data_IF_068015779381
#
_entry.id   IF_068015779381
#
_cell.length_a   1.000
_cell.length_b   1.000
_cell.length_c   1.000
_cell.angle_alpha   90.00
_cell.angle_beta   90.00
_cell.angle_gamma   90.00
#
_symmetry.space_group_name_H-M   'P 1'
#
loop_
_entity.id
_entity.type
_entity.pdbx_description
1 polymer ?
#
# COMPACT_ATOMS: atom_id res chain seq x y z
N UNK A 1 3.09 27.91 3.18
CA UNK A 1 1.86 27.60 3.41
C UNK A 1 1.36 26.09 2.44
N UNK A 2 2.10 25.83 1.52
CA UNK A 2 1.88 24.69 0.89
C UNK A 2 2.30 23.31 0.83
N UNK A 3 3.07 23.43 1.89
CA UNK A 3 3.39 22.17 2.24
C UNK A 3 2.71 20.95 2.63
N UNK A 4 1.94 21.45 3.38
CA UNK A 4 0.98 20.38 4.79
C UNK A 4 -0.27 19.84 3.29
N UNK A 5 -0.68 20.78 2.58
CA UNK A 5 -1.70 19.99 1.61
C UNK A 5 -1.35 19.04 0.52
N UNK A 6 0.13 19.13 0.43
CA UNK A 6 1.31 18.60 -0.41
C UNK A 6 1.61 17.12 0.26
N UNK A 7 2.45 17.09 1.67
CA UNK A 7 2.43 15.61 1.91
C UNK A 7 1.43 14.91 2.60
N UNK A 8 0.04 15.70 2.82
CA UNK A 8 -0.94 14.67 2.85
C UNK A 8 -1.55 13.64 1.58
N UNK A 9 -1.57 14.87 0.46
CA UNK A 9 -1.59 14.19 -0.72
C UNK A 9 -0.68 12.42 -1.09
N UNK A 10 0.67 13.10 -0.78
CA UNK A 10 1.33 11.87 -0.56
C UNK A 10 1.08 10.69 0.18
N UNK A 11 0.91 11.42 1.28
CA UNK A 11 0.27 9.95 2.85
C UNK A 11 -1.03 9.30 1.97
N UNK A 12 -1.76 9.70 1.96
CA UNK A 12 -2.88 9.05 1.08
C UNK A 12 -2.55 8.14 0.61
N UNK A 13 -2.18 8.88 -0.81
CA UNK A 13 -1.88 7.89 -2.23
C UNK A 13 -0.96 7.13 -1.79
N UNK A 14 0.35 7.27 -0.73
CA UNK A 14 1.12 5.85 -0.49
C UNK A 14 0.52 4.89 0.44
N UNK A 15 -0.79 5.38 1.55
CA UNK A 15 -1.36 4.28 2.39
C UNK A 15 -2.23 3.43 0.96
N UNK A 16 -2.83 3.85 0.39
CA UNK A 16 -3.71 3.56 -0.68
C UNK A 16 -3.18 2.68 -1.92
N UNK A 17 -2.07 3.16 -2.14
CA UNK A 17 -1.34 2.11 -3.45
C UNK A 17 -0.44 1.27 -2.78
N UNK A 18 0.59 1.37 -2.13
CA UNK A 18 1.16 0.65 -0.93
C UNK A 18 0.03 -0.43 -0.30
N UNK A 19 -0.92 0.11 0.20
CA UNK A 19 -1.91 -0.99 0.64
C UNK A 19 -2.22 -2.08 -0.03
N UNK A 20 -3.08 -1.44 -1.49
CA UNK A 20 -3.66 -2.01 -2.35
C UNK A 20 -2.56 -3.20 -2.71
N UNK A 21 -0.99 -3.05 -3.06
CA UNK A 21 0.09 -3.65 -3.57
C UNK A 21 0.19 -5.04 -2.61
N UNK A 22 0.39 -4.63 -1.32
CA UNK A 22 0.19 -5.76 -0.19
C UNK A 22 -1.13 -6.22 0.12
N UNK A 23 -2.34 -5.75 0.03
CA UNK A 23 -3.44 -6.67 0.28
C UNK A 23 -3.62 -7.50 -1.27
N UNK A 24 -3.17 -7.23 -2.24
CA UNK A 24 -3.32 -8.06 -3.45
C UNK A 24 -2.12 -8.70 -3.89
N UNK A 25 -1.31 -8.78 -3.07
CA UNK A 25 0.07 -9.80 -2.84
C UNK A 25 -0.33 -11.05 -2.08
N UNK A 26 -1.23 -10.83 -1.11
CA UNK A 26 -2.05 -12.20 -0.26
C UNK A 26 -3.19 -12.57 -0.95
N UNK A 27 -4.21 -11.55 -1.44
CA UNK A 27 -5.71 -11.93 -2.25
C UNK A 27 -5.10 -12.82 -3.20
N UNK A 28 -4.15 -12.35 -4.15
CA UNK A 28 -3.99 -13.10 -5.59
C UNK A 28 -3.40 -14.49 -5.31
N UNK A 29 -2.84 -14.59 -4.27
CA UNK A 29 -2.18 -16.15 -3.93
C UNK A 29 -3.45 -17.09 -2.87
N UNK A 30 -4.28 -16.34 -2.82
CA UNK A 30 -5.73 -17.19 -2.06
C UNK A 30 -5.58 -16.86 -0.91
N UNK A 31 -5.07 -16.57 -0.17
CA UNK A 31 -4.52 -16.21 1.15
C UNK A 31 -5.44 -15.72 2.28
N UNK A 32 -6.19 -15.27 1.97
CA UNK A 32 -7.51 -14.04 2.65
C UNK A 32 -8.71 -14.09 2.04
N UNK A 33 -9.57 -14.13 3.14
CA UNK A 33 -11.14 -14.22 2.55
C UNK A 33 -11.53 -12.93 1.86
N UNK A 34 -12.74 -13.31 0.96
CA UNK A 34 -13.15 -12.28 0.14
C UNK A 34 -13.82 -10.81 0.97
N UNK A 35 -14.46 -11.33 1.84
CA UNK A 35 -15.01 -10.47 3.14
C UNK A 35 -13.72 -8.94 3.62
N UNK A 36 -12.65 -9.84 3.93
CA UNK A 36 -11.37 -9.06 4.49
C UNK A 36 -10.99 -8.19 3.02
N UNK A 37 -10.63 -8.84 1.79
CA UNK A 37 -10.46 -7.73 0.61
C UNK A 37 -11.31 -6.88 0.14
N UNK A 38 -12.69 -7.05 0.17
CA UNK A 38 -13.65 -5.99 -0.28
C UNK A 38 -13.50 -5.22 1.26
N UNK A 39 -13.56 -5.30 2.20
CA UNK A 39 -13.39 -4.01 3.40
C UNK A 39 -12.44 -3.57 3.41
N UNK A 40 -10.94 -4.15 3.28
CA UNK A 40 -9.56 -3.32 3.16
C UNK A 40 -9.54 -2.48 2.04
N UNK A 41 -10.04 -3.53 0.76
CA UNK A 41 -9.91 -2.54 -0.33
C UNK A 41 -10.94 -1.47 -0.15
N UNK A 42 -11.67 -1.36 0.10
CA UNK A 42 -12.74 -0.32 0.07
C UNK A 42 -12.71 0.84 1.11
N UNK A 43 -11.55 0.85 1.94
CA UNK A 43 -10.94 1.72 3.05
C UNK A 43 -9.67 2.21 1.87
N UNK A 44 -8.34 0.88 1.38
CA UNK A 44 -7.84 1.68 0.66
C UNK A 44 -8.63 2.75 -0.74
N UNK A 45 -9.45 2.12 -1.19
CA UNK A 45 -10.05 3.19 -2.01
C UNK A 45 -10.73 4.59 -1.49
N UNK A 46 -11.57 4.44 -0.55
CA UNK A 46 -11.93 5.61 0.04
C UNK A 46 -10.59 6.60 0.17
N UNK A 47 -9.45 6.18 1.09
CA UNK A 47 -8.05 6.91 1.47
C UNK A 47 -7.65 7.51 -0.03
N UNK A 48 -7.88 6.30 -1.02
CA UNK A 48 -7.21 6.88 -2.49
C UNK A 48 -8.07 8.27 -3.42
N UNK A 49 -9.56 7.68 -3.07
CA UNK A 49 -10.38 8.83 -3.54
C UNK A 49 -10.22 10.21 -2.66
N UNK A 50 -10.11 10.08 -1.33
CA UNK A 50 -9.17 11.23 -0.82
C UNK A 50 -8.38 12.26 -0.96
N UNK A 51 -7.04 11.03 -1.97
CA UNK A 51 -6.00 11.50 -2.04
C UNK A 51 -5.80 12.65 -3.52
N UNK A 52 -6.94 11.59 -4.57
CA UNK A 52 -7.74 12.70 -5.68
C UNK A 52 -8.25 14.04 -5.38
N UNK A 53 -8.89 13.82 -4.33
CA UNK A 53 -9.77 15.01 -3.97
C UNK A 53 -8.25 16.08 -3.48
N UNK A 54 -7.45 15.62 -2.55
CA UNK A 54 -6.94 16.76 -2.27
C UNK A 54 -6.06 17.58 -3.36
N UNK A 55 -5.47 16.36 -4.24
CA UNK A 55 -4.89 17.17 -5.74
C UNK A 55 -5.46 17.76 -6.27
N UNK A 56 -6.50 17.57 -6.25
CA UNK A 56 -7.97 18.60 -7.39
C UNK A 56 -7.79 19.99 -6.24
N UNK A 57 -8.03 19.42 -5.50
CA UNK A 57 -8.28 21.03 -4.58
C UNK A 57 -7.17 22.11 -4.23
N UNK A 58 -5.91 20.86 -4.26
CA UNK A 58 -4.60 22.04 -3.84
C UNK A 58 -3.89 21.20 -4.61
N UNK A 59 -3.34 21.79 -6.40
CA UNK A 59 -2.52 21.66 -7.15
C UNK A 59 -1.56 21.89 -6.70
N UNK A 60 -0.21 21.39 -6.94
CA UNK A 60 1.24 22.13 -6.90
C UNK A 60 1.14 23.04 -7.25
N UNK A 61 1.27 24.29 -6.45
CA UNK A 61 2.09 25.46 -6.89
C UNK A 61 2.96 26.28 -7.63
N UNK A 62 2.44 26.47 -8.72
CA UNK A 62 3.24 27.55 -9.42
C UNK A 62 4.93 27.55 -10.03
N UNK A 63 5.36 25.86 -9.99
CA UNK A 63 6.46 25.62 -10.57
C UNK A 63 6.43 24.90 -11.63
N UNK A 64 5.10 24.42 -11.37
CA UNK A 64 4.42 23.86 -12.83
C UNK A 64 4.20 24.95 -14.41
N UNK A 65 4.31 25.89 -13.61
CA UNK A 65 4.15 27.47 -14.83
C UNK A 65 5.19 27.12 -15.79
N UNK A 66 6.43 26.83 -15.11
CA UNK A 66 7.69 27.10 -15.55
C UNK A 66 8.44 25.83 -16.37
N UNK A 67 8.18 24.62 -15.58
CA UNK A 67 9.03 23.28 -16.39
C UNK A 67 7.69 22.34 -17.28
N UNK A 68 8.22 22.81 -18.67
CA UNK A 68 7.40 21.34 -19.55
C UNK A 68 7.09 19.98 -19.22
N UNK A 69 8.53 19.27 -18.35
CA UNK A 69 8.35 18.26 -18.02
C UNK A 69 7.33 17.75 -16.82
N UNK A 70 7.61 18.54 -15.74
CA UNK A 70 6.30 18.67 -14.78
C UNK A 70 5.12 18.80 -14.79
N UNK A 71 4.52 19.63 -16.36
CA UNK A 71 3.45 19.60 -16.94
C UNK A 71 2.84 18.25 -17.05
N UNK A 72 3.75 17.78 -18.02
CA UNK A 72 3.49 16.57 -18.33
C UNK A 72 3.33 15.33 -17.41
N UNK A 73 4.57 15.13 -16.30
CA UNK A 73 4.04 14.22 -15.28
C UNK A 73 3.07 14.48 -14.46
N UNK A 74 2.56 15.48 -14.36
CA UNK A 74 1.36 16.39 -13.54
C UNK A 74 -0.08 15.84 -14.30
N UNK A 75 -0.16 15.52 -15.85
CA UNK A 75 -1.06 15.29 -16.01
C UNK A 75 -1.10 13.69 -16.21
N UNK A 76 0.19 12.65 -16.13
CA UNK A 76 0.39 11.42 -16.04
C UNK A 76 -0.20 11.24 -14.92
N UNK A 77 0.66 11.65 -13.89
CA UNK A 77 -0.12 11.62 -12.38
C UNK A 77 -1.10 11.54 -12.34
N UNK A 78 -2.01 12.53 -12.74
CA UNK A 78 -3.91 12.41 -12.85
C UNK A 78 -4.53 11.82 -13.54
N UNK A 79 -4.29 11.19 -14.50
CA UNK A 79 -4.41 10.33 -14.92
C UNK A 79 -4.24 8.45 -15.00
N UNK A 80 -2.86 8.57 -14.26
CA UNK A 80 -2.92 7.06 -13.55
C UNK A 80 -3.25 7.19 -12.07
N UNK A 81 -3.52 8.04 -11.29
CA UNK A 81 -4.38 8.32 -9.99
C UNK A 81 -5.45 7.51 -10.46
N UNK A 82 -6.25 8.10 -11.17
CA UNK A 82 -7.60 8.10 -11.53
C UNK A 82 -7.70 6.74 -12.22
N UNK A 83 -7.13 5.94 -12.80
CA UNK A 83 -7.25 4.73 -13.51
C UNK A 83 -6.66 3.77 -12.54
N UNK A 84 -6.03 4.06 -11.75
CA UNK A 84 -5.77 2.75 -10.16
C UNK A 84 -6.59 2.87 -9.22
N UNK A 85 -7.44 3.95 -8.93
CA UNK A 85 -9.07 4.52 -8.06
C UNK A 85 -10.24 3.42 -8.57
N UNK A 86 -10.34 3.74 -10.35
CA UNK A 86 -11.31 3.19 -11.20
C UNK A 86 -11.47 1.72 -10.99
N UNK A 87 -10.14 1.64 -11.29
CA UNK A 87 -9.51 -0.17 -11.38
C UNK A 87 -9.63 -0.99 -10.40
N UNK A 88 -9.66 -0.43 -9.11
CA UNK A 88 -9.54 -0.95 -7.60
C UNK A 88 -11.62 -1.26 -8.02
N UNK A 89 -12.14 0.38 -7.66
CA UNK A 89 -13.31 0.14 -7.94
C UNK A 89 -14.22 -0.75 -8.42
N UNK A 90 -13.55 -1.12 -10.33
CA UNK A 90 -14.29 -2.18 -11.26
C UNK A 90 -14.05 -3.66 -10.34
N UNK A 91 -13.29 -3.84 -9.58
CA UNK A 91 -12.18 -5.33 -9.33
C UNK A 91 -13.25 -5.30 -8.11
N UNK A 92 -13.50 -4.39 -7.27
CA UNK A 92 -13.98 -4.52 -5.94
C UNK A 92 -15.61 -5.10 -6.03
N UNK A 93 -16.44 -4.08 -6.93
CA UNK A 93 -17.70 -4.18 -7.93
C UNK A 93 -17.60 -6.03 -8.00
N UNK A 94 -16.65 -6.09 -9.12
CA UNK A 94 -16.77 -7.36 -9.46
C UNK A 94 -16.45 -8.46 -8.76
N UNK A 95 -15.50 -7.97 -8.00
CA UNK A 95 -15.65 -9.22 -6.72
C UNK A 95 -16.84 -9.58 -5.36
N UNK A 96 -17.81 -8.34 -5.43
CA UNK A 96 -19.14 -8.08 -4.30
C UNK A 96 -20.10 -8.81 -5.37
N UNK A 97 -20.12 -8.40 -6.13
CA UNK A 97 -21.33 -9.42 -7.69
C UNK A 97 -21.18 -10.53 -7.77
N UNK A 98 -19.42 -10.90 -8.13
CA UNK A 98 -19.46 -12.29 -8.49
C UNK A 98 -19.61 -13.52 -7.33
N UNK A 99 -20.90 -14.70 -7.69
CA UNK A 99 -20.45 -15.54 -6.55
C UNK A 99 -19.83 -16.30 -5.99
N UNK A 100 -20.39 -17.06 -5.27
CA UNK A 100 -18.90 -17.87 -4.26
C UNK A 100 -18.29 -18.75 -5.22
N UNK A 101 -17.14 -18.92 -6.09
CA UNK A 101 -16.48 -20.02 -6.51
C UNK A 101 -16.68 -21.25 -5.58
N UNK A 102 -17.40 -21.96 -5.80
CA UNK A 102 -17.72 -23.23 -5.11
C UNK A 102 -16.77 -24.11 -5.08
N UNK A 103 -15.49 -24.16 -4.70
CA UNK A 103 -14.19 -24.84 -4.65
C UNK A 103 -14.85 -26.46 -4.62
N UNK A 104 -15.00 -26.87 -5.52
CA UNK A 104 -15.49 -28.33 -6.02
C UNK A 104 -15.22 -29.30 -4.91
N UNK A 105 -16.03 -29.33 -3.70
CA UNK A 105 -16.71 -30.40 -2.72
C UNK A 105 -18.12 -30.84 -2.89
N UNK A 106 -18.32 -30.86 -4.28
CA UNK A 106 -19.53 -31.50 -4.64
C UNK A 106 -19.35 -32.35 -5.60
N UNK A 107 -18.34 -33.04 -4.97
CA UNK A 107 -17.93 -34.77 -5.39
C UNK A 107 -17.99 -35.12 -3.85
N UNK A 108 -19.42 -36.81 -4.36
CA UNK A 108 -19.63 -37.23 -3.67
C UNK A 108 -20.67 -37.12 -2.51
N UNK A 109 -21.44 -36.94 -2.17
CA UNK A 109 -22.56 -37.29 -1.79
C UNK A 109 -22.74 -38.69 -2.11
N UNK A 110 -22.23 -39.24 -1.78
CA UNK A 110 -22.00 -40.77 -2.11
C UNK A 110 -23.72 -41.47 -1.01
N UNK A 111 -24.87 -41.12 -1.54
CA UNK A 111 -26.00 -41.47 -1.50
C UNK A 111 -26.18 -42.55 -1.18
N UNK A 112 -26.81 -43.13 0.41
CA UNK A 112 -26.36 -44.44 0.85
C UNK A 112 -26.78 -45.55 0.09
N UNK A 113 -27.41 -45.16 -1.23
CA UNK A 113 -27.61 -46.58 -2.06
C UNK A 113 -26.49 -46.20 -3.58
N UNK A 114 -26.22 -45.80 -3.72
CA UNK A 114 -24.93 -45.86 -4.81
C UNK A 114 -25.33 -45.67 -5.85
N UNK A 115 -26.99 -44.74 -6.23
CA UNK A 115 -27.21 -44.07 -7.52
C UNK A 115 -26.71 -42.57 -7.08
N UNK A 116 -25.69 -42.55 -8.19
CA UNK A 116 -25.60 -41.15 -8.87
C UNK A 116 -26.68 -40.56 -9.63
N UNK A 117 -27.10 -39.92 -8.56
CA UNK A 117 -28.75 -38.82 -9.56
C UNK A 117 -27.80 -37.46 -10.10
N UNK A 118 -27.52 -37.88 -10.92
CA UNK A 118 -26.75 -36.50 -12.15
C UNK A 118 -28.06 -35.52 -11.88
N UNK A 119 -27.42 -34.00 -11.10
CA UNK A 119 -28.24 -32.82 -11.33
C UNK A 119 -28.84 -32.40 -12.75
N UNK A 120 -29.74 -32.56 -13.49
CA UNK A 120 -29.80 -32.27 -14.40
C UNK A 120 -30.99 -30.72 -14.16
N UNK A 121 -29.47 -29.89 -13.78
CA UNK A 121 -30.16 -28.53 -14.31
C UNK A 121 -29.20 -27.99 -15.76
N UNK A 122 -30.08 -27.79 -16.54
CA UNK A 122 -29.87 -26.68 -17.50
C UNK A 122 -30.08 -25.28 -17.14
N UNK A 123 -28.95 -25.18 -16.75
CA UNK A 123 -28.34 -23.94 -16.13
C UNK A 123 -28.04 -22.63 -17.02
N UNK A 124 -28.67 -21.91 -17.41
CA UNK A 124 -28.79 -20.86 -18.79
C UNK A 124 -27.80 -19.65 -18.71
N UNK A 125 -27.27 -19.50 -17.46
CA UNK A 125 -26.33 -18.92 -16.95
C UNK A 125 -25.06 -18.95 -16.96
N UNK A 126 -24.09 -17.84 -17.41
CA UNK A 126 -22.29 -18.09 -17.90
C UNK A 126 -22.18 -19.26 -16.15
N UNK A 127 -21.58 -20.04 -16.52
CA UNK A 127 -20.80 -20.62 -15.60
C UNK A 127 -20.13 -20.23 -14.33
N UNK A 128 -19.76 -20.25 -13.09
CA UNK A 128 -19.35 -19.43 -12.17
C UNK A 128 -17.80 -19.76 -12.58
N UNK A 129 -17.21 -20.52 -13.05
CA UNK A 129 -15.79 -20.80 -13.73
C UNK A 129 -15.61 -19.39 -14.49
N UNK A 130 -16.33 -19.17 -15.75
CA UNK A 130 -16.38 -17.84 -16.81
C UNK A 130 -16.81 -16.46 -16.24
N UNK A 131 -16.98 -16.55 -15.03
CA UNK A 131 -17.53 -15.02 -14.56
C UNK A 131 -16.09 -14.98 -13.44
N UNK A 132 -15.16 -15.63 -13.12
CA UNK A 132 -14.19 -15.20 -12.60
C UNK A 132 -12.65 -15.18 -13.47
N UNK A 133 -12.77 -15.63 -15.03
CA UNK A 133 -12.23 -15.53 -16.15
C UNK A 133 -11.37 -13.69 -16.18
N UNK A 134 -12.09 -12.89 -16.15
CA UNK A 134 -11.81 -11.01 -15.63
C UNK A 134 -11.37 -10.88 -14.57
N UNK A 135 -11.69 -11.59 -13.67
CA UNK A 135 -11.28 -11.31 -11.90
C UNK A 135 -9.82 -11.85 -12.33
N UNK A 136 -9.28 -12.52 -12.86
CA UNK A 136 -8.15 -13.38 -12.88
C UNK A 136 -7.24 -12.38 -13.55
N UNK A 137 -7.72 -11.69 -14.67
CA UNK A 137 -6.91 -10.85 -15.60
C UNK A 137 -6.83 -9.61 -15.12
N UNK A 138 -7.57 -9.26 -14.40
CA UNK A 138 -7.89 -7.67 -13.83
C UNK A 138 -7.00 -6.84 -12.68
N UNK A 139 -6.96 -8.58 -12.09
CA UNK A 139 -6.42 -8.28 -10.40
C UNK A 139 -4.96 -8.06 -10.15
N UNK A 140 -3.88 -8.66 -10.70
CA UNK A 140 -2.97 -7.81 -10.99
C UNK A 140 -2.41 -6.53 -11.57
N UNK A 141 -3.73 -5.89 -12.82
CA UNK A 141 -3.60 -4.68 -12.94
C UNK A 141 -3.82 -3.92 -11.91
N UNK A 142 -4.58 -4.06 -11.26
CA UNK A 142 -4.78 -2.92 -9.96
C UNK A 142 -3.43 -2.25 -9.38
N UNK A 143 -2.23 -3.26 -8.56
CA UNK A 143 -1.10 -3.02 -7.95
C UNK A 143 -0.08 -2.49 -8.90
N UNK A 144 0.04 -2.84 -10.08
CA UNK A 144 0.78 -2.46 -11.57
C UNK A 144 0.16 -0.64 -11.65
N UNK A 145 -1.16 -0.97 -11.60
CA UNK A 145 -1.37 0.79 -11.38
C UNK A 145 -1.48 1.82 -10.34
N UNK A 146 -1.55 1.18 -9.60
CA UNK A 146 -1.05 1.97 -7.81
C UNK A 146 0.22 1.96 -8.10
N UNK A 147 1.18 1.02 -8.71
CA UNK A 147 2.87 1.17 -8.43
C UNK A 147 2.93 2.47 -9.73
N UNK A 148 2.17 3.01 -10.58
CA UNK A 148 2.43 3.69 -11.66
C UNK A 148 2.09 4.77 -11.26
N UNK A 149 0.96 5.10 -10.58
CA UNK A 149 0.17 6.68 -9.63
C UNK A 149 0.97 7.12 -8.63
N UNK A 150 1.42 6.36 -8.04
CA UNK A 150 2.69 6.56 -7.07
C UNK A 150 4.08 6.93 -7.24
N UNK A 151 4.42 6.79 -8.64
CA UNK A 151 5.84 6.69 -9.22
C UNK A 151 5.27 7.77 -9.99
N UNK A 152 4.31 8.33 -10.78
CA UNK A 152 4.36 9.67 -11.73
C UNK A 152 4.28 10.63 -10.50
N UNK A 153 3.66 10.30 -9.49
CA UNK A 153 3.36 11.42 -8.44
C UNK A 153 4.34 11.74 -8.22
N UNK A 154 5.59 10.93 -7.67
CA UNK A 154 6.60 11.10 -7.22
C UNK A 154 7.49 12.35 -7.94
N UNK A 155 7.44 11.94 -9.61
CA UNK A 155 8.05 12.37 -10.22
C UNK A 155 7.26 14.12 -10.88
N UNK A 156 6.44 14.39 -10.34
CA UNK A 156 6.05 15.98 -10.27
C UNK A 156 6.61 16.70 -9.47
N UNK A 157 7.08 16.44 -8.22
CA UNK A 157 8.01 16.88 -7.10
C UNK A 157 9.20 16.14 -6.97
N UNK A 158 10.18 15.74 -8.37
CA UNK A 158 11.18 14.99 -8.38
C UNK A 158 12.09 15.80 -7.90
N UNK A 159 13.04 15.35 -6.77
CA UNK A 159 14.21 15.80 -5.80
C UNK A 159 15.64 15.69 -7.23
N UNK A 160 16.21 16.43 -7.26
CA UNK A 160 17.50 16.23 -7.74
C UNK A 160 18.64 14.55 -7.52
N UNK A 161 18.40 14.81 -6.23
CA UNK A 161 18.89 13.71 -5.68
C UNK A 161 19.17 12.38 -6.90
N UNK A 162 20.21 10.99 -6.35
CA UNK A 162 19.89 9.74 -7.02
C UNK A 162 19.96 10.01 -9.04
N UNK A 163 20.01 11.69 -9.74
CA UNK A 163 19.88 12.10 -11.06
C UNK A 163 17.88 11.98 -11.15
N UNK A 164 17.72 12.39 -10.13
CA UNK A 164 15.82 12.56 -10.15
C UNK A 164 14.96 11.17 -9.80
N UNK A 165 16.02 10.14 -9.15
CA UNK A 165 14.97 8.99 -8.74
C UNK A 165 14.88 8.67 -7.15
N UNK A 166 15.33 10.12 -6.65
CA UNK A 166 15.19 9.94 -5.23
C UNK A 166 13.90 9.94 -4.90
N UNK A 167 13.20 10.67 -5.08
CA UNK A 167 11.71 10.83 -4.82
C UNK A 167 11.04 9.74 -5.25
N UNK A 168 10.78 9.02 -6.22
CA UNK A 168 10.38 8.01 -6.56
C UNK A 168 10.43 6.63 -5.62
N UNK A 169 11.77 6.55 -5.26
CA UNK A 169 12.50 5.38 -4.49
C UNK A 169 11.74 5.72 -3.45
N UNK A 170 12.22 6.78 -2.93
CA UNK A 170 11.59 7.40 -1.35
C UNK A 170 10.29 6.84 -1.23
N UNK A 171 9.39 7.50 -2.19
CA UNK A 171 8.07 7.55 -1.67
C UNK A 171 7.61 5.95 -2.14
N UNK A 172 8.11 5.23 -2.88
CA UNK A 172 7.88 3.86 -3.21
C UNK A 172 8.31 3.17 -2.28
N UNK A 173 8.95 2.88 -1.52
CA UNK A 173 9.66 2.61 0.00
C UNK A 173 8.30 2.86 1.18
N UNK A 174 7.82 4.38 0.79
CA UNK A 174 7.49 4.37 2.13
C UNK A 174 6.08 3.94 1.72
N UNK A 175 5.29 4.26 0.72
CA UNK A 175 3.81 3.36 0.07
C UNK A 175 4.02 1.83 0.88
N UNK A 176 5.30 1.32 -0.23
CA UNK A 176 5.41 -0.32 0.84
C UNK A 176 5.22 -0.42 2.20
N UNK A 177 5.71 0.20 3.14
CA UNK A 177 6.04 0.67 4.53
C UNK A 177 4.62 0.74 5.04
N UNK A 178 4.16 1.97 4.75
CA UNK A 178 2.62 1.96 5.09
C UNK A 178 1.84 1.47 4.70
N UNK A 179 1.43 1.28 3.45
CA UNK A 179 0.92 0.62 3.03
C UNK A 179 0.73 -1.49 3.59
N UNK A 180 1.81 -1.92 3.60
CA UNK A 180 1.77 -3.08 4.30
C UNK A 180 1.49 -3.03 5.73
N UNK A 181 2.32 -2.02 6.40
CA UNK A 181 1.72 -1.87 7.87
C UNK A 181 0.11 -1.74 8.33
N UNK A 182 -0.50 -0.67 7.52
CA UNK A 182 -1.75 -0.96 7.69
C UNK A 182 -2.46 -2.30 7.42
N UNK A 183 -2.55 -3.06 6.56
CA UNK A 183 -3.21 -3.83 5.62
C UNK A 183 -2.63 -5.64 6.52
N UNK A 184 -1.41 -4.97 7.52
CA UNK A 184 -0.99 -5.80 8.51
C UNK A 184 -1.70 -5.98 9.94
N UNK A 185 -2.04 -4.40 9.87
CA UNK A 185 -2.99 -4.13 11.43
C UNK A 185 -4.80 -4.70 10.83
N UNK A 186 -4.99 -4.42 9.82
CA UNK A 186 -6.14 -4.85 9.26
C UNK A 186 -6.31 -6.27 9.17
N UNK A 187 -5.76 -6.71 8.72
CA UNK A 187 -5.34 -8.63 9.24
C UNK A 187 -4.96 -8.72 10.43
N UNK A 188 -4.34 -8.33 11.57
CA UNK A 188 -4.64 -8.68 12.64
C UNK A 188 -5.96 -8.71 13.67
N UNK A 189 -6.57 -6.92 13.39
CA UNK A 189 -7.99 -7.07 13.78
C UNK A 189 -8.81 -8.24 13.24
N UNK A 190 -9.13 -8.72 11.94
CA UNK A 190 -9.65 -9.69 11.45
C UNK A 190 -9.29 -10.69 12.04
N UNK A 191 -8.27 -11.47 12.66
CA UNK A 191 -7.89 -12.47 13.57
C UNK A 191 -8.76 -12.94 14.86
N UNK A 192 -8.69 -11.12 15.29
CA UNK A 192 -9.74 -11.25 16.67
C UNK A 192 -11.20 -11.69 16.24
N UNK A 193 -11.89 -11.05 15.27
CA UNK A 193 -13.17 -11.34 14.74
C UNK A 193 -13.29 -12.79 14.32
N UNK A 194 -12.16 -13.39 13.40
CA UNK A 194 -12.35 -14.62 12.80
C UNK A 194 -10.84 -15.34 12.84
N UNK A 195 -11.09 -16.34 14.27
CA UNK A 195 -9.48 -16.91 14.09
C UNK A 195 -9.27 -18.23 13.39
N UNK A 196 -10.22 -18.62 12.49
CA UNK A 196 -9.97 -19.24 11.67
C UNK A 196 -8.79 -19.33 10.46
N UNK A 197 -8.25 -18.16 10.25
CA UNK A 197 -7.52 -17.88 9.08
C UNK A 197 -6.31 -18.66 9.52
N UNK A 198 -5.71 -19.08 8.15
CA UNK A 198 -3.84 -19.41 8.49
C UNK A 198 -2.91 -18.45 8.47
N UNK A 199 -1.93 -18.33 9.42
CA UNK A 199 -1.42 -17.08 9.62
C UNK A 199 -0.45 -17.27 8.67
N UNK A 200 -0.43 -17.54 7.96
CA UNK A 200 0.91 -16.84 6.49
C UNK A 200 0.63 -15.78 5.62
N UNK A 201 -0.43 -15.22 5.64
CA UNK A 201 -0.81 -13.97 5.19
C UNK A 201 -0.17 -12.92 5.84
N UNK A 202 -0.79 -12.98 7.07
CA UNK A 202 0.16 -11.92 8.30
C UNK A 202 1.62 -11.85 8.05
N UNK A 203 2.55 -13.32 8.38
CA UNK A 203 3.89 -13.23 8.51
C UNK A 203 3.93 -12.51 6.76
N UNK A 204 3.86 -12.62 5.66
CA UNK A 204 4.14 -12.02 4.30
C UNK A 204 3.79 -10.69 4.27
N UNK A 205 2.96 -10.37 4.48
CA UNK A 205 2.32 -8.69 4.96
C UNK A 205 3.93 -8.09 5.79
N UNK A 206 4.10 -8.77 7.03
CA UNK A 206 4.81 -8.33 8.25
C UNK A 206 6.31 -8.19 7.45
N UNK A 207 6.62 -9.71 6.71
CA UNK A 207 7.75 -9.68 5.77
C UNK A 207 8.34 -8.31 4.66
N UNK A 208 6.68 -8.05 3.91
CA UNK A 208 7.04 -6.92 2.83
C UNK A 208 7.06 -5.47 3.86
N UNK A 209 6.53 -5.39 5.19
CA UNK A 209 6.95 -4.09 6.06
C UNK A 209 8.31 -3.95 6.60
N UNK A 210 9.01 -5.42 6.90
CA UNK A 210 10.19 -5.19 7.64
C UNK A 210 10.74 -5.21 5.93
N UNK A 211 11.03 -5.44 4.95
CA UNK A 211 11.70 -5.43 3.47
C UNK A 211 11.99 -3.45 3.17
N UNK A 212 10.12 -2.85 3.36
CA UNK A 212 10.09 -2.02 2.95
C UNK A 212 11.27 -0.80 3.84
N UNK A 213 10.71 -1.26 5.62
CA UNK A 213 11.65 -0.56 6.39
C UNK A 213 13.11 -0.52 6.20
N UNK A 214 13.43 -1.77 6.36
CA UNK A 214 15.10 -1.79 5.67
C UNK A 214 15.86 -1.22 4.61
N UNK A 215 14.60 -1.43 3.32
CA UNK A 215 14.95 -0.07 2.10
C UNK A 215 14.86 0.91 2.67
N UNK A 216 13.95 1.73 3.34
CA UNK A 216 14.34 3.02 3.86
C UNK A 216 15.75 3.22 4.70
N UNK A 217 15.96 2.32 5.87
CA UNK A 217 17.03 2.25 6.53
C UNK A 217 18.33 2.60 5.54
N UNK A 218 18.24 1.69 4.90
CA UNK A 218 19.67 1.94 3.38
C UNK A 218 19.45 2.91 2.74
N UNK A 219 18.08 3.37 2.17
CA UNK A 219 17.77 4.07 0.99
C UNK A 219 18.21 5.92 1.66
N UNK A 220 18.22 6.57 3.10
CA UNK A 220 18.03 7.00 3.36
C UNK A 220 19.29 7.81 3.93
N UNK A 221 20.43 6.97 4.00
CA UNK A 221 21.78 7.51 3.79
C UNK A 221 22.25 7.69 2.22
N UNK A 222 21.90 7.02 1.90
CA UNK A 222 22.05 7.27 0.05
C UNK A 222 21.57 8.42 -0.66
N UNK A 223 20.78 8.94 0.10
CA UNK A 223 19.60 10.05 -0.29
C UNK A 223 20.43 10.89 0.39
N UNK A 224 20.91 11.44 1.20
CA UNK A 224 21.63 12.35 2.02
C UNK A 224 22.80 12.84 1.08
N UNK A 225 23.70 11.42 1.27
CA UNK A 225 25.14 12.12 0.99
C UNK A 225 25.14 11.24 -0.56
N UNK A 226 24.36 11.03 -1.31
CA UNK A 226 24.47 10.63 -3.11
C UNK A 226 24.37 11.87 -3.52
N UNK A 227 24.46 11.62 -5.15
CA UNK A 227 24.37 12.41 -6.27
C UNK A 227 23.35 13.40 -5.80
N UNK A 228 23.48 14.56 -6.14
CA UNK A 228 22.45 15.48 -6.66
C UNK A 228 22.03 16.05 -5.50
N UNK A 229 22.80 15.73 -3.62
CA UNK A 229 21.78 16.48 -2.90
C UNK A 229 22.60 17.95 -2.25
N UNK A 230 22.12 19.22 -2.57
CA UNK A 230 22.66 20.20 -2.19
C UNK A 230 23.27 20.68 -0.95
N UNK A 231 24.54 20.94 -0.71
CA UNK A 231 25.11 20.79 0.46
C UNK A 231 24.34 22.00 1.01
N UNK A 232 23.82 22.78 0.91
CA UNK A 232 22.91 23.98 1.79
C UNK A 232 21.39 23.50 2.32
N UNK A 233 20.86 22.12 1.48
CA UNK A 233 19.59 21.62 2.05
C UNK A 233 20.29 20.16 2.47
N UNK A 234 21.31 19.67 2.60
CA UNK A 234 21.75 18.73 3.21
C UNK A 234 22.05 19.53 4.89
N UNK A 235 22.71 20.78 5.15
CA UNK A 235 22.88 21.82 6.32
C UNK A 235 21.67 21.96 6.96
N UNK A 236 20.47 22.42 6.29
CA UNK A 236 19.47 22.79 6.94
C UNK A 236 18.70 21.53 7.60
N UNK A 237 18.86 20.09 6.62
CA UNK A 237 18.39 19.15 7.38
C UNK A 237 19.43 18.73 8.55
N UNK A 238 20.59 18.72 8.99
CA UNK A 238 20.85 18.55 10.08
C UNK A 238 21.36 19.44 11.38
N UNK A 239 21.02 20.64 10.73
CA UNK A 239 20.89 22.08 11.75
C UNK A 239 19.66 22.16 12.17
N UNK A 240 18.85 22.66 11.14
CA UNK A 240 17.33 23.05 11.80
C UNK A 240 15.88 22.12 11.57
N UNK A 241 16.50 20.94 10.83
CA UNK A 241 15.48 20.13 11.48
C UNK A 241 15.77 18.78 11.55
N UNK A 242 17.11 18.98 12.77
CA UNK A 242 17.63 17.51 12.85
C UNK A 242 16.43 16.91 13.96
N UNK A 243 15.46 17.88 15.16
CA UNK A 243 14.12 17.01 15.42
C UNK A 243 13.79 15.98 14.92
N UNK A 244 13.36 16.91 13.42
CA UNK A 244 12.34 15.83 12.77
C UNK A 244 13.12 14.87 11.90
N UNK A 245 14.36 15.14 11.63
CA UNK A 245 15.01 13.66 11.24
C UNK A 245 15.26 12.71 12.11
N UNK A 246 15.68 13.42 13.48
CA UNK A 246 15.54 12.23 14.60
C UNK A 246 14.03 11.76 14.56
N UNK A 247 13.18 12.34 14.74
CA UNK A 247 11.78 11.50 14.67
C UNK A 247 11.61 10.69 13.49
N UNK A 248 11.70 11.12 12.38
CA UNK A 248 11.86 10.32 11.06
C UNK A 248 12.74 9.09 10.80
N UNK A 249 14.18 9.19 11.63
CA UNK A 249 15.33 7.65 12.24
C UNK A 249 14.49 7.24 12.59
N UNK A 250 14.28 7.62 14.13
CA UNK A 250 14.13 6.80 15.48
C UNK A 250 12.79 6.17 15.41
N UNK A 251 11.63 6.76 15.00
CA UNK A 251 10.44 6.69 15.25
C UNK A 251 9.66 6.02 14.15
N UNK A 252 10.54 6.43 13.06
CA UNK A 252 9.86 6.20 11.35
C UNK A 252 10.54 5.08 10.70
N UNK A 253 11.68 4.77 11.57
CA UNK A 253 12.62 3.65 11.42
C UNK A 253 13.27 2.21 11.89
N UNK A 254 13.64 3.09 13.06
CA UNK A 254 14.62 2.01 13.95
C UNK A 254 13.50 1.40 15.37
N UNK A 255 12.40 1.98 15.84
CA UNK A 255 11.39 1.39 16.58
C UNK A 255 10.48 0.66 16.29
N UNK A 256 9.65 0.85 14.75
CA UNK A 256 9.32 0.13 13.70
C UNK A 256 10.24 -1.09 12.98
N UNK A 257 11.29 -0.93 13.14
CA UNK A 257 11.96 -2.24 12.86
C UNK A 257 11.97 -3.01 13.66
N UNK A 258 12.43 -3.11 14.90
CA UNK A 258 12.32 -3.66 16.34
C UNK A 258 10.83 -4.43 16.47
N UNK A 259 9.77 -3.28 16.20
CA UNK A 259 8.25 -3.84 16.62
C UNK A 259 8.06 -4.86 15.55
N UNK A 260 8.32 -4.48 14.15
CA UNK A 260 8.18 -5.60 13.03
C UNK A 260 8.71 -6.87 13.33
N UNK A 261 9.46 -6.89 13.76
CA UNK A 261 10.51 -8.12 13.79
C UNK A 261 10.18 -8.59 14.93
N UNK A 262 9.35 -8.48 16.23
CA UNK A 262 9.22 -8.70 17.36
C UNK A 262 7.45 -9.05 16.79
N UNK A 263 6.53 -8.55 15.87
CA UNK A 263 5.69 -9.16 15.23
C UNK A 263 5.80 -10.62 14.86
N UNK A 264 6.56 -10.50 14.35
CA UNK A 264 7.47 -12.08 13.11
C UNK A 264 7.51 -13.01 14.11
N UNK A 265 8.11 -12.70 15.37
CA UNK A 265 8.35 -14.05 16.30
C UNK A 265 7.05 -14.54 16.88
N UNK A 266 6.12 -13.02 17.23
CA UNK A 266 5.08 -13.27 18.26
C UNK A 266 4.19 -14.39 17.08
N UNK A 267 3.70 -13.68 16.16
CA UNK A 267 3.09 -14.33 15.05
C UNK A 267 3.21 -15.97 14.89
N UNK A 268 4.51 -16.25 14.91
CA UNK A 268 5.13 -17.98 14.36
C UNK A 268 4.53 -18.17 15.86
N UNK A 269 4.42 -18.24 16.91
CA UNK A 269 3.97 -18.64 18.21
C UNK A 269 2.77 -18.71 18.13
N UNK A 270 1.56 -18.52 17.77
CA UNK A 270 0.42 -18.10 17.37
C UNK A 270 -0.36 -17.28 18.78
N UNK A 271 0.78 -16.45 18.92
CA UNK A 271 0.15 -15.87 20.06
C UNK A 271 -0.63 -13.85 18.94
N UNK A 272 -1.65 -14.35 18.38
CA UNK A 272 -2.38 -13.74 18.09
C UNK A 272 -2.73 -11.91 18.54
N UNK A 273 -2.97 -11.99 19.92
CA UNK A 273 -3.48 -11.05 20.31
C UNK A 273 -2.25 -9.75 20.48
N UNK A 274 -1.35 -10.73 21.06
CA UNK A 274 -0.27 -9.69 21.18
C UNK A 274 0.73 -9.12 19.72
N UNK A 275 0.53 -10.30 18.73
CA UNK A 275 0.94 -9.45 17.77
C UNK A 275 0.04 -8.51 16.76
N UNK A 276 -1.42 -8.68 17.31
CA UNK A 276 -1.98 -7.51 16.45
C UNK A 276 -1.62 -5.92 16.93
N UNK A 277 -1.39 -6.05 18.69
CA UNK A 277 -1.23 -5.32 18.91
C UNK A 277 0.31 -4.33 18.86
N UNK A 278 1.03 -5.13 18.16
CA UNK A 278 2.54 -4.84 17.72
C UNK A 278 1.85 -4.35 16.40
N UNK A 279 1.37 -4.49 15.43
CA UNK A 279 0.65 -4.21 14.64
C UNK A 279 0.50 -2.93 14.52
N UNK A 280 -0.51 -2.61 15.45
CA UNK A 280 -1.17 -1.15 16.30
C UNK A 280 0.13 -0.32 16.16
N UNK A 281 1.08 -0.55 17.04
CA UNK A 281 2.62 0.30 17.16
C UNK A 281 3.03 0.32 16.15
N UNK A 282 3.38 -0.80 14.75
CA UNK A 282 4.15 -0.59 13.72
C UNK A 282 3.63 0.60 12.70
N UNK A 283 1.77 0.13 12.46
CA UNK A 283 1.50 1.49 11.53
C UNK A 283 1.43 2.97 12.54
N UNK A 284 0.89 2.94 13.34
CA UNK A 284 1.26 4.35 13.98
C UNK A 284 2.44 4.59 13.95
N UNK A 285 3.24 4.29 14.07
CA UNK A 285 5.38 4.49 13.76
C UNK A 285 5.59 4.98 12.22
N UNK A 286 5.13 3.72 11.77
CA UNK A 286 5.49 4.61 10.09
C UNK A 286 3.98 4.83 9.64
N UNK A 287 3.52 5.81 10.33
CA UNK A 287 2.25 6.50 9.81
C UNK A 287 3.21 8.47 10.37
N UNK A 288 3.70 8.05 11.63
CA UNK A 288 4.07 9.26 12.31
C UNK A 288 5.84 9.14 11.20
N UNK A 289 6.61 8.28 10.60
CA UNK A 289 7.57 8.03 10.17
C UNK A 289 7.68 8.83 8.55
N UNK A 290 6.57 8.56 8.04
CA UNK A 290 5.84 9.29 6.68
C UNK A 290 5.45 10.55 6.74
N UNK A 291 4.86 10.98 7.52
CA UNK A 291 4.05 12.15 7.86
C UNK A 291 6.31 13.16 7.75
N UNK A 292 6.84 12.71 9.17
CA UNK A 292 8.00 13.41 9.03
C UNK A 292 9.42 12.96 7.64
N UNK A 293 9.02 12.34 7.10
CA UNK A 293 9.45 12.41 6.26
C UNK A 293 9.11 13.02 4.47
N UNK A 294 7.79 13.33 4.89
CA UNK A 294 6.76 14.24 3.60
C UNK A 294 7.13 15.71 3.81
N UNK A 295 7.08 15.69 5.32
CA UNK A 295 7.35 17.67 6.28
C UNK A 295 8.76 17.96 5.28
N UNK A 296 9.50 16.65 6.07
CA UNK A 296 11.20 16.99 5.86
C UNK A 296 11.59 17.41 3.88
N UNK A 297 10.60 16.36 3.39
CA UNK A 297 11.28 16.54 1.70
C UNK A 297 10.53 17.97 1.64
N UNK A 298 8.90 18.37 2.02
CA UNK A 298 8.56 19.80 1.32
C UNK A 298 9.58 20.57 1.84
N UNK A 299 10.17 20.92 3.09
CA UNK A 299 10.53 21.95 3.77
C UNK A 299 12.00 22.18 3.26
N UNK A 300 12.81 20.83 2.97
CA UNK A 300 14.46 20.88 2.84
C UNK A 300 14.37 20.42 1.10
N UNK A 301 13.85 20.51 0.39
CA UNK A 301 14.11 19.62 -0.91
C UNK A 301 14.58 17.90 -0.76
N UNK A 302 15.21 17.86 0.38
CA UNK A 302 15.52 16.16 0.31
C UNK A 302 14.58 15.65 0.61
N UNK A 303 14.55 14.27 -0.07
CA UNK A 303 14.01 13.43 0.21
C UNK A 303 14.87 12.00 1.30
N UNK A 304 13.56 11.22 1.99
CA UNK A 304 14.00 11.01 3.44
C UNK A 304 13.07 9.87 3.48
#
# INVERSE_FOLDING_TARGET
MTAIPAAAFFLFLEAAAGGTIALFWVHLRNEVGRGFTLFTGAAFLIIGALAIWLRATFPPSAALALSATGRLWFSVERWTTIAFILLLAVYLTALYVVPRRRRGRDQAKIGRNGVATRPTHTDSGPRPAELWRPLAVIGPLVPLMALCAVWSAALVDASAQLFGLGTPLAVLAGALALGSALTGLSLGHWYLVSPTLSIQPLVRVNFLCLGAIVAQLFLLPILMFGPGTAADALHSLLTDYLLFLGVRVVFGLLVPLGATVMTWRTARIRSLDSATGLLYIVAALVLAGEIAARALFFLTGVAT
#
